data_IF_378741798660
#
_entry.id   IF_378741798660
#
_cell.length_a   1.000
_cell.length_b   1.000
_cell.length_c   1.000
_cell.angle_alpha   90.00
_cell.angle_beta   90.00
_cell.angle_gamma   90.00
#
_symmetry.space_group_name_H-M   'P 1'
#
loop_
_entity.id
_entity.type
_entity.pdbx_description
1 polymer ?
#
# COMPACT_ATOMS: atom_id res chain seq x y z
N UNK A 1 -22.64 4.11 51.21
CA UNK A 1 -21.69 2.77 50.98
C UNK A 1 -21.88 2.75 48.91
N UNK A 2 -21.38 3.18 48.12
CA UNK A 2 -22.17 3.12 47.05
C UNK A 2 -21.20 1.93 46.27
N UNK A 3 -22.30 0.90 46.30
CA UNK A 3 -21.04 -0.40 45.70
C UNK A 3 -21.32 -0.45 43.77
N UNK A 4 -20.25 0.10 43.17
CA UNK A 4 -20.42 0.60 41.82
C UNK A 4 -20.31 -0.75 41.44
N UNK A 5 -21.36 -1.22 40.69
CA UNK A 5 -21.42 -2.69 39.78
C UNK A 5 -20.15 -1.95 38.77
N UNK A 6 -19.18 -2.94 38.41
CA UNK A 6 -17.86 -3.15 37.46
C UNK A 6 -18.90 -2.95 36.10
N UNK A 7 -19.06 -2.53 35.53
CA UNK A 7 -19.40 -2.55 34.04
C UNK A 7 -18.95 -3.45 33.35
N UNK A 8 -19.54 -4.45 32.71
CA UNK A 8 -19.21 -5.70 32.22
C UNK A 8 -19.13 -5.16 30.39
N UNK A 9 -17.56 -4.66 30.24
CA UNK A 9 -17.59 -4.56 28.98
C UNK A 9 -18.28 -5.84 27.97
N UNK A 10 -19.15 -5.55 26.67
CA UNK A 10 -19.35 -6.09 25.74
C UNK A 10 -18.09 -6.87 25.31
N UNK A 11 -18.44 -7.84 24.41
CA UNK A 11 -16.76 -8.47 24.10
C UNK A 11 -16.63 -7.39 22.64
N UNK A 12 -15.60 -7.39 22.76
CA UNK A 12 -14.67 -6.57 21.49
C UNK A 12 -15.31 -7.21 19.83
N UNK A 13 -15.84 -6.45 19.52
CA UNK A 13 -16.41 -7.00 18.40
C UNK A 13 -14.93 -7.78 17.40
N UNK A 14 -15.33 -9.04 16.67
CA UNK A 14 -13.79 -8.85 15.52
C UNK A 14 -12.70 -8.17 14.84
N UNK A 15 -11.57 -7.88 15.43
CA UNK A 15 -10.51 -7.64 14.46
C UNK A 15 -10.65 -8.67 13.50
N UNK A 16 -10.74 -7.59 12.57
CA UNK A 16 -10.41 -8.08 10.44
C UNK A 16 -9.66 -9.26 10.68
N UNK A 17 -8.37 -9.61 11.20
CA UNK A 17 -7.35 -10.37 11.22
C UNK A 17 -6.65 -10.66 12.40
N UNK A 18 -6.59 -11.82 12.59
CA UNK A 18 -6.18 -12.10 14.01
C UNK A 18 -4.60 -13.11 13.87
N UNK A 19 -4.03 -13.16 12.66
CA UNK A 19 -2.34 -13.17 12.11
C UNK A 19 -2.05 -11.97 11.51
N UNK A 20 -0.94 -11.29 11.79
CA UNK A 20 -0.77 -10.52 10.58
C UNK A 20 0.88 -11.13 10.62
N UNK A 21 1.30 -11.42 9.24
CA UNK A 21 3.09 -11.40 8.77
C UNK A 21 3.58 -10.72 7.96
N UNK A 22 4.85 -10.36 8.18
CA UNK A 22 5.31 -8.90 7.17
C UNK A 22 5.95 -9.38 6.26
N UNK A 23 6.48 -9.56 5.08
CA UNK A 23 7.37 -9.91 4.48
C UNK A 23 8.20 -8.58 3.59
N UNK A 24 8.13 -7.64 4.59
CA UNK A 24 8.94 -6.54 4.31
C UNK A 24 10.45 -6.88 3.10
N UNK A 25 10.66 -6.84 2.33
CA UNK A 25 11.86 -6.41 1.68
C UNK A 25 11.94 -5.16 1.00
N UNK A 26 13.11 -4.71 0.98
CA UNK A 26 13.65 -3.16 0.21
C UNK A 26 13.23 -3.00 -1.08
N UNK A 27 13.35 -4.54 -1.92
CA UNK A 27 13.90 -4.38 -3.18
C UNK A 27 12.65 -5.19 -3.99
N UNK A 28 12.02 -5.11 -5.52
CA UNK A 28 10.88 -6.04 -5.97
C UNK A 28 11.00 -6.95 -5.64
N UNK A 29 9.76 -8.11 -4.99
CA UNK A 29 8.87 -7.45 -5.32
C UNK A 29 7.92 -6.81 -4.39
N UNK A 30 8.78 -6.48 -3.70
CA UNK A 30 8.22 -5.21 -2.41
C UNK A 30 7.05 -5.93 -1.44
N UNK A 31 7.07 -4.79 -0.22
CA UNK A 31 6.41 -5.71 1.01
C UNK A 31 5.13 -6.32 0.67
N UNK A 32 4.95 -7.89 1.30
CA UNK A 32 3.96 -8.06 1.27
C UNK A 32 3.25 -8.57 2.75
N UNK A 33 2.44 -7.89 3.19
CA UNK A 33 1.72 -8.15 4.18
C UNK A 33 0.62 -9.61 3.95
N UNK A 34 0.52 -10.29 4.88
CA UNK A 34 -0.66 -11.83 4.89
C UNK A 34 -0.91 -11.20 6.07
N UNK A 35 -2.40 -10.96 6.15
CA UNK A 35 -3.58 -10.72 6.62
C UNK A 35 -4.59 -11.99 6.33
N UNK A 36 -4.17 -13.03 8.20
CA UNK A 36 -5.08 -13.61 7.92
C UNK A 36 -6.01 -13.89 9.40
N UNK A 37 -7.07 -14.54 8.60
CA UNK A 37 -7.96 -14.73 9.90
C UNK A 37 -8.71 -16.28 10.11
N UNK A 38 -8.71 -16.65 11.37
CA UNK A 38 -9.47 -18.02 11.72
C UNK A 38 -10.66 -18.04 12.48
N UNK A 39 -11.47 -17.09 12.71
CA UNK A 39 -12.67 -16.75 13.02
C UNK A 39 -13.52 -17.03 11.79
N UNK A 40 -14.63 -16.85 11.95
CA UNK A 40 -15.94 -16.91 10.76
C UNK A 40 -15.74 -15.80 10.22
N UNK A 41 -16.11 -15.24 9.06
CA UNK A 41 -15.87 -14.15 8.26
C UNK A 41 -17.30 -13.56 8.38
N UNK A 42 -16.81 -12.11 8.92
CA UNK A 42 -18.03 -11.15 8.54
C UNK A 42 -18.04 -10.50 7.15
N UNK A 43 -18.54 -11.30 5.92
CA UNK A 43 -18.23 -10.92 4.90
C UNK A 43 -19.00 -9.50 4.23
N UNK A 44 -20.02 -8.87 5.48
CA UNK A 44 -20.17 -7.27 5.32
C UNK A 44 -19.50 -6.03 5.58
N UNK A 45 -18.52 -7.03 6.77
CA UNK A 45 -17.54 -5.94 7.41
C UNK A 45 -16.30 -5.96 6.52
N UNK A 46 -15.70 -7.26 6.04
CA UNK A 46 -14.96 -7.27 5.10
C UNK A 46 -15.10 -6.73 4.17
N UNK A 47 -15.97 -6.89 3.21
CA UNK A 47 -16.38 -5.89 1.86
C UNK A 47 -16.25 -5.02 2.25
N UNK A 48 -17.01 -3.92 3.35
CA UNK A 48 -16.56 -2.87 3.31
C UNK A 48 -15.04 -2.46 3.28
N UNK A 49 -14.36 -2.97 3.94
CA UNK A 49 -12.80 -2.51 4.15
C UNK A 49 -11.67 -2.99 3.28
N UNK A 50 -12.61 -4.10 2.76
CA UNK A 50 -11.71 -3.88 0.96
C UNK A 50 -12.12 -2.82 0.07
N UNK A 51 -13.42 -2.68 0.12
CA UNK A 51 -14.11 -1.96 -1.04
C UNK A 51 -13.50 -0.23 -0.83
N UNK A 52 -13.59 -0.05 0.18
CA UNK A 52 -12.69 1.10 0.93
C UNK A 52 -10.92 1.13 0.86
N UNK A 53 -10.34 -0.15 0.53
CA UNK A 53 -8.76 -0.05 1.01
C UNK A 53 -8.57 -0.03 -0.60
N UNK A 54 -8.93 -0.96 -1.61
CA UNK A 54 -8.78 -0.92 -2.98
C UNK A 54 -9.56 -0.26 -4.06
N UNK A 55 -10.68 0.56 -3.32
CA UNK A 55 -11.39 1.30 -4.35
C UNK A 55 -12.10 0.52 -5.48
N UNK A 56 -12.68 -0.66 -5.26
CA UNK A 56 -13.60 -1.72 -6.02
C UNK A 56 -15.02 -1.11 -5.57
N UNK A 57 -16.19 -0.90 -6.07
CA UNK A 57 -17.48 -0.87 -5.89
C UNK A 57 -17.98 -1.44 -5.14
N UNK A 58 -18.67 -1.12 -3.78
CA UNK A 58 -19.04 -2.40 -2.38
C UNK A 58 -20.05 -3.33 -3.50
N UNK A 59 -20.77 -2.96 -4.43
CA UNK A 59 -21.30 -4.31 -4.76
C UNK A 59 -20.72 -5.60 -5.74
N UNK A 60 -19.59 -5.08 -6.39
CA UNK A 60 -18.66 -6.01 -6.99
C UNK A 60 -17.57 -6.77 -5.71
N UNK A 61 -17.38 -5.96 -4.40
CA UNK A 61 -16.60 -6.49 -3.46
C UNK A 61 -17.43 -7.81 -2.65
N UNK A 62 -18.88 -7.44 -2.53
CA UNK A 62 -19.63 -8.20 -1.84
C UNK A 62 -19.63 -9.92 -2.92
N UNK A 63 -19.63 -9.53 -4.15
CA UNK A 63 -19.48 -10.17 -5.10
C UNK A 63 -18.72 -11.25 -5.37
N UNK A 64 -17.40 -10.61 -4.97
CA UNK A 64 -15.75 -11.27 -5.18
C UNK A 64 -15.81 -12.30 -3.98
N UNK A 65 -15.97 -11.47 -2.94
CA UNK A 65 -15.72 -12.62 -2.06
C UNK A 65 -17.27 -13.69 -1.57
N UNK A 66 -17.91 -13.42 -2.20
CA UNK A 66 -19.20 -15.02 -2.68
C UNK A 66 -19.04 -15.72 -3.42
N UNK A 67 -18.64 -15.20 -4.70
CA UNK A 67 -18.19 -16.03 -5.43
C UNK A 67 -16.80 -16.34 -6.38
N UNK A 68 -15.95 -16.00 -5.76
CA UNK A 68 -14.72 -15.20 -6.57
C UNK A 68 -14.59 -14.80 -7.94
N UNK A 69 -13.42 -14.65 -8.17
CA UNK A 69 -13.15 -13.84 -9.41
C UNK A 69 -12.22 -12.74 -9.57
N UNK A 70 -12.32 -11.84 -9.78
CA UNK A 70 -11.43 -10.68 -10.72
C UNK A 70 -12.25 -9.55 -10.76
N UNK A 71 -11.61 -8.38 -10.60
CA UNK A 71 -12.10 -6.94 -10.99
C UNK A 71 -11.08 -6.48 -11.62
N UNK A 72 -11.23 -6.61 -12.87
CA UNK A 72 -10.29 -4.90 -13.49
C UNK A 72 -10.63 -3.73 -13.79
N UNK A 73 -9.75 -2.89 -12.90
CA UNK A 73 -9.73 -1.89 -12.69
C UNK A 73 -10.28 -0.78 -14.24
N UNK A 74 -11.34 0.32 -14.37
CA UNK A 74 -11.35 0.95 -15.79
C UNK A 74 -9.86 1.62 -16.14
N UNK A 75 -9.59 1.88 -17.31
CA UNK A 75 -8.61 2.80 -17.78
C UNK A 75 -9.18 4.20 -17.73
N UNK A 76 -8.74 4.53 -16.59
CA UNK A 76 -9.06 6.25 -16.50
C UNK A 76 -7.91 6.96 -17.15
N UNK A 77 -7.91 8.06 -17.94
CA UNK A 77 -6.61 8.25 -18.31
C UNK A 77 -5.65 9.05 -17.84
N UNK A 78 -4.47 8.61 -18.01
CA UNK A 78 -3.19 9.51 -17.30
C UNK A 78 -1.98 8.72 -16.43
N UNK A 79 -2.62 8.28 -15.11
CA UNK A 79 -2.78 7.55 -13.95
C UNK A 79 -3.25 6.58 -13.26
N UNK A 80 -2.45 5.26 -14.21
CA UNK A 80 -2.79 3.77 -14.50
C UNK A 80 -1.59 3.02 -13.33
N UNK A 81 -2.15 2.62 -11.91
CA UNK A 81 -1.58 2.18 -10.93
C UNK A 81 -1.79 0.68 -10.25
N UNK A 82 -3.14 0.52 -10.67
CA UNK A 82 -3.73 -0.73 -10.22
C UNK A 82 -4.21 -1.57 -11.60
N UNK A 83 -3.62 -2.77 -11.54
CA UNK A 83 -4.21 -3.66 -12.57
C UNK A 83 -5.65 -4.41 -12.27
N UNK A 84 -5.46 -5.15 -11.83
CA UNK A 84 -6.92 -6.19 -11.42
C UNK A 84 -7.08 -6.37 -9.55
N UNK A 85 -8.12 -6.35 -9.53
CA UNK A 85 -8.36 -7.13 -7.54
C UNK A 85 -8.75 -8.34 -8.20
N UNK A 86 -8.59 -9.66 -7.31
CA UNK A 86 -9.00 -11.37 -7.52
C UNK A 86 -9.41 -11.62 -5.87
N UNK A 87 -10.00 -12.48 -6.19
CA UNK A 87 -10.54 -13.18 -5.16
C UNK A 87 -10.46 -14.40 -5.31
N UNK A 88 -10.00 -15.91 -5.04
CA UNK A 88 -10.26 -16.67 -5.04
C UNK A 88 -10.78 -17.66 -3.86
N UNK A 89 -11.86 -18.13 -3.95
CA UNK A 89 -12.53 -19.30 -3.14
C UNK A 89 -12.76 -20.64 -3.94
N UNK A 90 -11.59 -21.35 -2.97
CA UNK A 90 -12.17 -22.70 -2.78
C UNK A 90 -13.43 -23.58 -3.13
N UNK A 91 -13.68 -24.07 -4.37
CA UNK A 91 -15.05 -24.69 -4.35
C UNK A 91 -15.40 -26.10 -3.17
N UNK A 92 -14.16 -26.37 -2.80
CA UNK A 92 -14.03 -27.42 -1.82
C UNK A 92 -13.65 -26.97 -0.48
N UNK A 93 -13.93 -25.70 -0.07
CA UNK A 93 -13.69 -25.49 0.90
C UNK A 93 -12.40 -25.77 1.90
N UNK A 94 -11.49 -26.12 0.93
CA UNK A 94 -10.63 -27.43 1.80
C UNK A 94 -9.01 -26.23 1.83
N UNK A 95 -8.75 -25.14 1.08
CA UNK A 95 -8.00 -24.34 1.26
C UNK A 95 -8.98 -23.19 1.45
N UNK A 96 -8.10 -22.16 2.61
CA UNK A 96 -8.92 -20.64 2.61
C UNK A 96 -9.05 -19.95 1.52
N UNK A 97 -10.10 -19.16 1.25
CA UNK A 97 -10.45 -17.89 0.52
C UNK A 97 -9.61 -17.11 0.70
N UNK A 98 -8.29 -16.56 -0.43
CA UNK A 98 -7.59 -15.98 -0.57
C UNK A 98 -8.26 -14.02 -1.46
N UNK A 99 -7.67 -13.52 -0.99
CA UNK A 99 -7.68 -11.82 -2.22
C UNK A 99 -6.04 -11.59 -2.16
N UNK A 100 -6.10 -10.54 -3.22
CA UNK A 100 -4.58 -9.88 -3.69
C UNK A 100 -5.28 -9.15 -4.78
N UNK A 101 -4.20 -8.09 -4.72
CA UNK A 101 -4.20 -7.19 -6.25
C UNK A 101 -2.93 -7.54 -6.82
N UNK A 102 -2.77 -6.99 -8.28
CA UNK A 102 -2.10 -7.11 -9.46
C UNK A 102 -1.88 -5.74 -9.99
N UNK A 103 -0.72 -5.16 -9.94
CA UNK A 103 -0.11 -4.16 -10.54
C UNK A 103 -0.04 -3.91 -12.20
N UNK A 104 -0.22 -3.04 -13.15
CA UNK A 104 -0.06 -3.17 -14.48
C UNK A 104 0.64 -4.55 -15.29
N UNK A 105 1.82 -4.14 -15.00
CA UNK A 105 2.99 -4.96 -15.53
C UNK A 105 2.56 -6.76 -15.18
N UNK A 106 2.02 -7.09 -13.82
CA UNK A 106 1.39 -8.19 -13.64
C UNK A 106 0.11 -8.79 -14.22
N UNK A 107 -0.23 -7.57 -14.12
CA UNK A 107 -1.79 -7.71 -15.07
C UNK A 107 -1.60 -7.84 -16.72
N UNK A 108 -0.73 -7.02 -17.06
CA UNK A 108 -0.31 -7.18 -18.70
C UNK A 108 0.49 -8.79 -18.65
N UNK A 109 0.68 -9.35 -18.14
CA UNK A 109 1.48 -10.76 -17.86
C UNK A 109 0.38 -11.58 -17.80
N UNK A 110 -0.32 -11.40 -16.51
CA UNK A 110 -1.92 -12.19 -16.53
C UNK A 110 -3.05 -12.95 -17.62
N UNK A 111 -2.88 -11.29 -18.17
CA UNK A 111 -3.77 -11.33 -19.64
C UNK A 111 -2.72 -11.94 -20.59
N UNK A 112 -1.90 -11.95 -21.09
CA UNK A 112 -1.01 -12.47 -21.82
C UNK A 112 -0.68 -13.96 -21.71
N UNK A 113 -0.57 -14.61 -20.43
CA UNK A 113 -0.68 -15.92 -20.15
C UNK A 113 -1.79 -16.53 -19.88
N UNK A 114 -2.72 -15.81 -19.37
CA UNK A 114 -4.45 -16.11 -20.01
C UNK A 114 -4.94 -16.60 -21.57
N UNK A 115 -4.57 -15.45 -22.28
CA UNK A 115 -4.82 -15.48 -23.83
C UNK A 115 -3.96 -16.72 -24.52
N UNK A 116 -2.55 -17.16 -24.48
CA UNK A 116 -1.77 -17.98 -24.63
C UNK A 116 -1.81 -19.05 -24.31
N UNK A 117 -2.86 -19.25 -23.12
CA UNK A 117 -2.95 -20.68 -22.41
C UNK A 117 -4.38 -21.20 -22.49
N UNK A 118 -5.22 -20.13 -23.31
CA UNK A 118 -7.07 -19.89 -23.37
C UNK A 118 -7.74 -20.98 -21.54
N UNK A 119 -7.00 -20.17 -20.71
CA UNK A 119 -7.19 -20.28 -19.39
C UNK A 119 -8.26 -18.83 -18.55
N UNK A 120 -8.84 -19.33 -17.33
CA UNK A 120 -9.21 -18.12 -16.87
C UNK A 120 -8.36 -17.03 -16.29
N UNK A 121 -8.77 -15.55 -16.18
CA UNK A 121 -7.93 -14.84 -15.88
C UNK A 121 -7.52 -14.98 -14.63
N UNK A 122 -8.79 -15.51 -13.82
CA UNK A 122 -8.35 -15.91 -12.58
C UNK A 122 -6.97 -16.63 -11.85
N UNK A 123 -6.69 -18.02 -12.59
CA UNK A 123 -5.89 -18.86 -12.87
C UNK A 123 -4.61 -18.24 -13.46
N UNK A 124 -4.60 -17.47 -14.49
CA UNK A 124 -3.35 -16.49 -14.63
C UNK A 124 -2.67 -15.55 -13.90
N UNK A 125 -3.87 -14.77 -12.99
CA UNK A 125 -3.53 -14.01 -12.18
C UNK A 125 -3.30 -14.50 -11.18
N UNK A 126 -3.39 -15.79 -10.49
CA UNK A 126 -2.97 -16.32 -9.07
C UNK A 126 -1.60 -16.60 -9.73
N UNK A 127 -1.64 -17.64 -10.78
CA UNK A 127 0.18 -17.83 -11.46
C UNK A 127 1.14 -16.93 -11.00
N UNK A 128 0.72 -15.84 -11.77
CA UNK A 128 1.81 -14.43 -11.44
C UNK A 128 1.65 -14.54 -9.98
N UNK A 129 1.02 -13.71 -9.40
CA UNK A 129 1.06 -13.51 -7.81
C UNK A 129 1.62 -14.50 -7.25
N UNK A 130 1.57 -15.99 -7.30
CA UNK A 130 2.21 -16.78 -6.57
C UNK A 130 4.10 -17.02 -6.66
N UNK A 131 3.89 -16.77 -8.08
CA UNK A 131 5.51 -17.07 -8.54
C UNK A 131 6.51 -15.66 -8.24
N UNK A 132 5.65 -14.46 -7.44
CA UNK A 132 6.15 -13.27 -7.01
C UNK A 132 6.49 -13.13 -5.52
N UNK A 133 5.90 -14.08 -4.71
CA UNK A 133 5.89 -14.03 -3.81
C UNK A 133 7.56 -14.20 -3.19
N UNK A 134 7.51 -13.81 -1.77
CA UNK A 134 9.26 -14.49 -1.33
C UNK A 134 9.49 -15.60 -0.90
N UNK A 135 10.32 -16.69 -1.07
CA UNK A 135 10.34 -18.04 -0.97
C UNK A 135 10.51 -18.54 0.44
N UNK A 136 10.29 -17.85 1.65
CA UNK A 136 9.60 -18.27 2.48
C UNK A 136 8.31 -18.43 2.43
N UNK A 137 7.42 -17.44 2.18
CA UNK A 137 5.67 -17.18 2.09
C UNK A 137 5.10 -18.04 0.90
N UNK A 138 6.11 -18.27 -0.10
CA UNK A 138 5.43 -19.64 -0.78
C UNK A 138 6.05 -21.00 -0.03
N UNK A 139 6.63 -21.30 0.96
CA UNK A 139 7.39 -22.69 1.90
C UNK A 139 5.85 -22.65 3.10
N UNK A 140 5.77 -21.48 3.47
CA UNK A 140 4.83 -21.44 4.11
C UNK A 140 3.37 -21.18 3.87
N UNK A 141 2.96 -21.39 2.55
CA UNK A 141 1.70 -21.29 1.86
C UNK A 141 1.53 -22.76 1.95
N UNK A 142 2.11 -23.80 1.01
CA UNK A 142 2.68 -25.33 1.30
C UNK A 142 2.09 -26.04 2.57
N UNK A 143 2.11 -24.95 3.88
CA UNK A 143 2.09 -25.55 5.11
C UNK A 143 0.31 -25.38 5.65
N UNK A 144 0.00 -26.14 6.42
CA UNK A 144 -1.15 -26.74 7.24
C UNK A 144 -1.49 -25.04 7.94
N UNK A 145 -2.21 -23.90 7.81
CA UNK A 145 -2.29 -22.59 8.61
C UNK A 145 -1.15 -21.93 8.44
N UNK A 146 -0.54 -22.00 7.56
CA UNK A 146 0.73 -20.97 7.62
C UNK A 146 2.26 -21.52 8.35
N UNK A 147 1.61 -23.15 8.59
CA UNK A 147 2.87 -23.72 9.87
C UNK A 147 2.75 -22.69 11.13
N UNK A 148 1.82 -21.92 11.73
CA UNK A 148 1.74 -21.38 12.83
C UNK A 148 1.78 -22.46 14.31
N UNK A 149 2.43 -22.29 14.56
CA UNK A 149 2.84 -22.68 16.11
C UNK A 149 1.14 -22.34 17.05
N UNK A 150 0.72 -23.11 17.33
CA UNK A 150 -0.80 -22.88 17.94
C UNK A 150 -0.46 -23.19 19.57
N UNK A 151 1.04 -23.52 20.03
CA UNK A 151 1.62 -22.81 21.27
C UNK A 151 1.50 -21.41 21.83
N UNK A 152 2.22 -21.11 20.54
CA UNK A 152 2.76 -19.59 20.47
C UNK A 152 1.53 -18.49 20.50
N UNK A 153 0.73 -18.71 19.78
CA UNK A 153 -0.55 -18.04 19.41
C UNK A 153 -1.83 -17.78 20.76
N UNK A 154 -2.41 -16.42 20.14
CA UNK A 154 -2.98 -16.17 21.88
C UNK A 154 -4.33 -17.44 21.29
N UNK A 155 -5.03 -17.50 22.81
CA UNK A 155 -5.99 -18.53 23.11
C UNK A 155 -7.17 -17.87 22.47
N UNK A 156 -7.91 -16.90 21.70
CA UNK A 156 -8.35 -17.02 21.37
C UNK A 156 -8.33 -16.91 19.87
N UNK A 157 -6.83 -16.55 19.53
CA UNK A 157 -7.00 -17.15 17.86
C UNK A 157 -6.59 -18.53 17.31
N UNK A 158 -6.15 -19.19 18.39
CA UNK A 158 -5.85 -20.33 18.72
C UNK A 158 -7.27 -21.29 18.52
N UNK A 159 -8.61 -20.63 19.04
CA UNK A 159 -9.38 -21.28 19.31
C UNK A 159 -10.29 -21.25 18.03
N UNK A 160 -9.90 -20.61 16.51
CA UNK A 160 -10.39 -20.40 15.53
C UNK A 160 -10.81 -21.62 14.95
N UNK A 161 -9.10 -22.03 15.29
CA UNK A 161 -8.71 -23.39 14.73
C UNK A 161 -8.03 -22.93 13.11
N UNK A 162 -8.45 -23.61 11.88
CA UNK A 162 -7.73 -23.30 10.87
C UNK A 162 -8.09 -22.19 10.27
N UNK A 163 -6.91 -21.70 9.33
CA UNK A 163 -7.59 -19.92 8.33
C UNK A 163 -8.24 -20.05 7.70
N UNK A 164 -9.40 -19.53 7.70
CA UNK A 164 -10.77 -19.20 6.46
C UNK A 164 -10.83 -18.40 5.61
N UNK A 165 -10.04 -17.27 6.12
CA UNK A 165 -9.00 -16.22 4.71
C UNK A 165 -8.09 -15.59 4.94
N UNK A 166 -7.54 -15.42 4.18
CA UNK A 166 -6.12 -14.57 3.69
C UNK A 166 -6.32 -13.59 2.92
N UNK A 167 -5.89 -12.45 3.11
CA UNK A 167 -5.71 -10.80 2.49
C UNK A 167 -4.15 -10.96 2.05
N UNK A 168 -4.14 -10.87 0.83
CA UNK A 168 -2.46 -10.42 0.82
C UNK A 168 -2.61 -8.66 0.15
N UNK A 169 -1.92 -8.06 1.63
CA UNK A 169 -1.76 -6.77 1.56
C UNK A 169 -0.26 -6.36 0.83
N UNK A 170 -0.11 -6.91 -0.02
CA UNK A 170 0.61 -6.52 -0.80
C UNK A 170 0.74 -4.91 -1.35
N UNK A 171 1.73 -4.35 -0.37
CA UNK A 171 2.28 -2.71 -1.03
C UNK A 171 2.33 -2.76 -2.53
N UNK A 172 1.53 -2.55 -3.55
CA UNK A 172 1.70 -2.82 -5.04
C UNK A 172 2.04 -2.02 -5.64
N UNK A 173 3.29 -1.14 -4.92
CA UNK A 173 4.22 -1.37 -6.25
C UNK A 173 5.77 -1.41 -5.80
N UNK A 174 6.80 -1.47 -6.08
CA UNK A 174 8.23 -1.75 -5.99
C UNK A 174 8.40 -0.62 -5.64
N UNK A 175 8.23 0.68 -5.78
CA UNK A 175 8.01 2.07 -4.91
C UNK A 175 6.69 2.42 -4.23
N UNK A 176 6.62 2.59 -3.13
CA UNK A 176 5.92 3.42 -2.68
C UNK A 176 5.35 4.25 -3.65
N UNK A 177 4.11 5.01 -3.20
CA UNK A 177 3.52 6.34 -3.90
C UNK A 177 4.53 7.42 -3.32
N UNK A 178 5.67 7.70 -4.09
CA UNK A 178 6.76 8.70 -3.84
C UNK A 178 5.86 10.02 -4.76
N UNK A 179 4.56 10.41 -3.81
CA UNK A 179 3.89 11.36 -4.22
C UNK A 179 4.92 12.49 -4.24
N UNK A 180 5.90 12.82 -5.41
CA UNK A 180 6.97 13.86 -5.15
C UNK A 180 5.75 15.34 -5.81
N UNK A 181 5.65 16.29 -4.98
CA UNK A 181 5.02 17.83 -4.91
C UNK A 181 6.27 18.37 -5.59
N UNK A 182 6.09 18.49 -7.09
CA UNK A 182 6.86 19.21 -7.79
C UNK A 182 6.46 20.68 -7.59
N UNK A 183 7.60 21.86 -8.07
CA UNK A 183 7.70 23.14 -7.44
C UNK A 183 6.11 23.42 -8.54
N UNK A 184 5.20 23.20 -9.19
CA UNK A 184 4.26 24.06 -9.91
C UNK A 184 3.52 22.49 -9.06
N UNK A 185 3.29 22.74 -7.94
CA UNK A 185 2.16 22.05 -7.34
C UNK A 185 1.41 20.46 -7.96
N UNK A 186 2.33 19.73 -8.78
CA UNK A 186 1.66 18.66 -9.13
C UNK A 186 1.92 17.67 -8.25
N UNK A 187 1.16 16.77 -8.20
CA UNK A 187 1.40 15.25 -7.52
C UNK A 187 2.20 14.45 -8.71
N UNK A 188 3.37 14.24 -8.61
CA UNK A 188 4.01 13.01 -9.49
C UNK A 188 4.27 11.84 -8.92
N UNK A 189 3.75 10.37 -9.15
CA UNK A 189 3.79 9.16 -8.49
C UNK A 189 5.38 8.37 -9.60
N UNK A 190 6.00 7.99 -9.04
CA UNK A 190 6.96 7.13 -9.69
C UNK A 190 7.32 5.93 -9.38
N UNK A 191 6.82 4.78 -10.94
CA UNK A 191 7.21 3.90 -10.41
C UNK A 191 8.53 2.77 -10.68
N UNK A 192 9.47 3.81 -10.17
CA UNK A 192 11.50 3.06 -10.40
C UNK A 192 11.63 3.85 -9.11
N UNK A 193 13.25 3.37 -9.04
CA UNK A 193 13.64 3.77 -8.22
C UNK A 193 14.57 4.51 -9.19
N UNK A 194 14.93 3.99 -11.00
CA UNK A 194 15.25 4.30 -12.09
C UNK A 194 14.24 5.59 -12.53
N UNK A 195 13.03 5.44 -12.19
CA UNK A 195 12.13 6.53 -13.11
C UNK A 195 12.11 7.75 -11.92
N UNK A 196 12.48 7.80 -10.48
CA UNK A 196 12.84 8.46 -9.65
C UNK A 196 14.09 9.08 -9.83
N UNK A 197 14.87 8.27 -10.48
CA UNK A 197 16.59 9.05 -10.76
C UNK A 197 16.39 9.82 -11.66
N UNK A 198 15.15 9.57 -12.91
CA UNK A 198 15.65 10.07 -14.23
C UNK A 198 14.43 11.19 -13.49
N UNK A 199 13.51 11.30 -13.41
CA UNK A 199 12.79 12.56 -13.61
C UNK A 199 13.38 13.63 -12.79
N UNK A 200 14.15 13.18 -11.88
CA UNK A 200 14.91 14.03 -10.39
C UNK A 200 16.53 14.62 -11.49
N UNK A 201 16.96 13.94 -11.94
CA UNK A 201 18.30 13.88 -12.86
C UNK A 201 19.32 13.74 -11.99
N UNK A 202 18.96 12.72 -10.77
CA UNK A 202 20.54 12.00 -10.50
C UNK A 202 20.52 10.32 -10.42
N UNK A 203 21.10 9.90 -9.72
CA UNK A 203 21.66 8.77 -9.97
C UNK A 203 20.94 8.08 -9.27
N UNK A 204 20.96 6.86 -9.74
CA UNK A 204 20.09 5.24 -8.60
C UNK A 204 20.36 5.25 -7.67
N UNK A 205 22.35 5.31 -6.91
CA UNK A 205 22.20 5.18 -5.81
C UNK A 205 21.90 6.82 -4.54
N UNK A 206 21.89 7.67 -5.89
CA UNK A 206 21.74 8.87 -4.65
C UNK A 206 20.34 8.79 -4.49
N UNK A 207 18.89 8.40 -5.34
CA UNK A 207 17.55 8.04 -5.04
C UNK A 207 17.85 7.07 -4.08
N UNK A 208 18.15 5.96 -4.30
CA UNK A 208 18.14 4.75 -3.31
C UNK A 208 18.31 5.56 -1.55
N UNK A 209 19.86 6.13 -1.49
CA UNK A 209 19.97 7.03 -0.36
C UNK A 209 19.03 7.97 0.05
N UNK A 210 18.37 8.74 -0.87
CA UNK A 210 18.13 9.88 -0.18
C UNK A 210 16.39 9.04 -0.04
N UNK A 211 16.16 8.34 -0.43
CA UNK A 211 14.47 7.51 -0.21
C UNK A 211 15.31 6.63 1.60
N UNK A 212 15.93 5.96 1.48
CA UNK A 212 16.06 5.15 2.93
C UNK A 212 16.98 5.98 3.90
N UNK A 213 17.37 7.07 4.35
CA UNK A 213 17.87 7.56 5.06
C UNK A 213 17.19 9.10 5.39
N UNK A 214 16.56 9.86 4.09
CA UNK A 214 15.67 10.76 4.13
C UNK A 214 16.83 11.99 3.85
N UNK A 215 16.04 13.01 4.49
CA UNK A 215 17.24 14.49 4.46
C UNK A 215 16.64 14.99 3.02
N UNK A 216 17.95 16.20 2.52
CA UNK A 216 17.74 16.93 1.66
C UNK A 216 19.01 17.17 -0.02
N UNK A 217 18.95 17.04 -1.21
CA UNK A 217 19.74 16.72 -1.77
C UNK A 217 19.39 17.86 -3.01
N UNK A 218 20.92 18.32 -2.99
CA UNK A 218 20.98 19.59 -4.10
C UNK A 218 20.35 19.29 -5.24
N UNK A 219 20.45 19.97 -6.32
CA UNK A 219 19.81 19.74 -7.41
C UNK A 219 20.53 20.86 -8.72
N UNK A 220 20.64 20.07 -9.96
CA UNK A 220 21.60 20.88 -10.52
C UNK A 220 20.17 22.62 -10.90
N UNK A 221 21.13 23.60 -11.18
CA UNK A 221 20.34 24.75 -11.07
C UNK A 221 19.88 25.06 -10.09
N UNK A 222 20.15 25.00 -9.04
CA UNK A 222 20.16 25.37 -7.43
C UNK A 222 18.71 24.85 -6.87
N UNK A 223 18.14 23.76 -7.33
CA UNK A 223 16.83 23.35 -7.13
C UNK A 223 17.35 22.26 -5.60
N UNK A 224 16.64 21.71 -4.88
CA UNK A 224 16.38 20.64 -4.04
C UNK A 224 15.47 19.83 -4.19
N UNK A 225 16.14 18.45 -3.71
CA UNK A 225 14.49 17.63 -3.47
C UNK A 225 14.76 17.57 -1.69
N UNK A 226 13.79 17.36 -0.83
CA UNK A 226 13.97 17.19 0.20
C UNK A 226 13.09 16.01 0.79
N UNK A 227 13.19 14.93 1.55
CA UNK A 227 12.93 13.42 1.75
C UNK A 227 12.35 13.48 3.37
N UNK A 228 11.27 13.06 3.86
CA UNK A 228 10.95 12.82 4.86
C UNK A 228 10.51 11.74 5.65
N UNK A 229 10.87 10.98 6.28
CA UNK A 229 10.25 9.52 6.68
C UNK A 229 9.57 10.04 7.82
N UNK A 230 8.15 9.63 7.33
CA UNK A 230 6.86 9.71 8.11
C UNK A 230 6.17 8.26 8.45
N UNK A 231 6.24 7.98 9.58
CA UNK A 231 5.76 6.24 10.33
C UNK A 231 6.21 5.27 9.01
N UNK A 232 8.02 5.52 9.24
CA UNK A 232 8.43 4.80 7.86
C UNK A 232 8.38 4.53 6.45
N UNK A 233 7.70 5.88 6.01
CA UNK A 233 7.10 6.01 5.12
C UNK A 233 8.12 7.10 3.99
N UNK A 234 8.60 7.26 2.61
CA UNK A 234 9.68 8.28 2.09
C UNK A 234 8.29 9.27 1.19
N UNK A 235 8.31 10.48 2.05
CA UNK A 235 7.43 11.37 1.76
C UNK A 235 8.66 12.53 0.97
N UNK A 236 7.98 12.74 -0.30
CA UNK A 236 9.35 13.55 -1.05
C UNK A 236 8.64 15.06 -1.76
N UNK A 237 9.37 16.17 -1.68
CA UNK A 237 8.85 17.08 -2.27
C UNK A 237 10.53 17.98 -2.96
N UNK A 238 9.91 18.27 -3.99
CA UNK A 238 10.77 19.12 -4.97
C UNK A 238 10.73 20.46 -4.87
N UNK A 239 11.63 21.43 -4.73
CA UNK A 239 11.50 22.67 -4.30
C UNK A 239 12.42 23.60 -5.07
N UNK A 240 11.60 24.79 -6.10
CA UNK A 240 12.48 25.74 -6.84
C UNK A 240 13.45 26.09 -6.15
N UNK A 241 14.80 26.56 -7.05
CA UNK A 241 15.49 27.15 -6.25
C UNK A 241 15.40 28.68 -5.46
N UNK A 242 14.58 29.73 -5.74
CA UNK A 242 13.40 30.38 -4.94
C UNK A 242 12.89 30.46 -3.65
N UNK A 243 12.15 28.71 -3.82
CA UNK A 243 11.92 28.33 -2.51
C UNK A 243 12.58 27.95 -1.49
N UNK A 244 13.69 27.36 -1.86
CA UNK A 244 15.02 27.05 -1.59
C UNK A 244 15.82 28.08 -0.56
N UNK A 245 15.80 29.13 -1.00
CA UNK A 245 16.99 30.02 -1.08
C UNK A 245 15.91 31.44 -0.15
N UNK A 246 14.75 31.10 0.01
CA UNK A 246 13.62 31.56 1.15
C UNK A 246 13.63 30.44 2.47
N UNK A 247 13.87 29.19 2.37
CA UNK A 247 14.07 28.40 3.34
C UNK A 247 15.43 28.30 4.21
N UNK A 248 16.69 28.67 2.77
CA UNK A 248 17.72 28.84 3.94
C UNK A 248 17.81 30.22 4.77
N UNK A 249 17.07 31.67 3.85
CA UNK A 249 16.78 32.65 4.78
C UNK A 249 16.31 32.57 6.27
N UNK A 250 15.26 31.53 5.52
CA UNK A 250 14.16 31.33 7.01
C UNK A 250 15.03 30.22 8.22
N UNK A 251 15.30 29.09 7.80
CA UNK A 251 16.05 28.59 8.65
C UNK A 251 17.34 29.42 9.27
N UNK A 252 18.19 30.04 8.69
CA UNK A 252 18.88 31.40 9.56
C UNK A 252 18.48 32.20 10.23
N UNK A 253 17.13 33.14 10.20
CA UNK A 253 16.77 33.83 10.60
C UNK A 253 15.55 33.35 11.77
N UNK A 254 15.50 32.62 11.76
CA UNK A 254 14.07 31.61 13.47
C UNK A 254 15.23 30.60 13.85
N UNK A 255 16.56 30.24 13.58
CA UNK A 255 17.07 29.01 13.86
C UNK A 255 16.56 27.91 13.45
N UNK A 256 15.57 27.47 12.65
CA UNK A 256 15.41 26.34 12.53
C UNK A 256 16.47 25.27 11.66
N UNK A 257 15.54 23.93 11.33
CA UNK A 257 16.78 22.93 11.14
C UNK A 257 15.99 23.51 9.36
N UNK A 258 16.68 22.56 7.98
CA UNK A 258 16.13 23.46 6.98
C UNK A 258 14.95 22.70 6.22
N UNK A 259 14.46 20.94 7.10
CA UNK A 259 13.65 20.80 6.33
C UNK A 259 12.35 21.18 7.24
N UNK A 260 12.03 21.90 8.72
CA UNK A 260 10.82 23.02 8.91
C UNK A 260 10.90 23.76 8.12
N UNK A 261 11.75 24.52 7.93
CA UNK A 261 12.14 25.96 6.89
C UNK A 261 11.59 25.68 5.27
N UNK A 262 11.92 24.76 4.69
CA UNK A 262 11.19 23.89 3.63
C UNK A 262 9.70 23.40 3.95
N UNK A 263 9.46 22.91 5.00
CA UNK A 263 8.03 22.38 5.17
C UNK A 263 6.91 24.22 5.53
N UNK A 264 7.49 24.63 6.36
CA UNK A 264 6.91 25.80 6.16
C UNK A 264 6.54 26.60 5.15
N UNK A 265 7.62 27.11 4.08
CA UNK A 265 7.91 27.58 2.77
C UNK A 265 6.82 26.93 1.92
N UNK A 266 6.94 25.30 2.00
CA UNK A 266 5.46 24.68 1.13
C UNK A 266 4.24 24.56 1.28
N UNK A 267 3.70 24.77 2.63
CA UNK A 267 2.84 25.27 3.14
C UNK A 267 1.79 26.65 2.86
N UNK A 268 3.46 27.56 2.82
CA UNK A 268 2.78 28.84 2.17
C UNK A 268 2.93 29.10 0.66
N UNK A 269 3.22 28.19 0.13
CA UNK A 269 3.01 28.54 -1.64
C UNK A 269 1.75 27.72 -2.09
N UNK A 270 1.09 28.85 -2.31
CA UNK A 270 -0.23 28.68 -3.54
C UNK A 270 -0.86 27.38 -4.57
N UNK A 271 0.82 27.86 -4.98
CA UNK A 271 1.18 26.52 -6.03
C UNK A 271 1.22 24.64 -5.82
N UNK A 272 2.57 25.00 -4.49
CA UNK A 272 2.70 23.57 -3.98
C UNK A 272 1.57 22.96 -3.55
N UNK A 273 0.46 23.79 -2.03
CA UNK A 273 -0.62 23.81 -1.72
C UNK A 273 -1.79 23.28 -2.84
N UNK A 274 -1.80 23.48 -4.16
CA UNK A 274 -3.50 23.82 -5.02
C UNK A 274 -3.70 22.12 -4.94
N UNK A 275 -2.79 20.89 -5.14
CA UNK A 275 -3.41 19.64 -5.51
C UNK A 275 -3.46 19.22 -4.39
N UNK A 276 -3.05 19.38 -2.98
CA UNK A 276 -3.14 18.81 -1.69
C UNK A 276 -4.57 19.62 -1.25
N UNK A 277 -4.84 20.40 -1.51
CA UNK A 277 -6.10 21.59 -1.26
C UNK A 277 -7.42 20.74 -1.96
N UNK A 278 -7.09 20.54 -3.03
CA UNK A 278 -8.10 19.44 -3.82
C UNK A 278 -8.31 17.61 -3.49
N UNK A 279 -7.50 17.48 -3.00
CA UNK A 279 -7.55 15.72 -2.38
C UNK A 279 -8.60 16.00 -1.42
N UNK A 280 -7.86 17.01 -0.49
CA UNK A 280 -9.06 17.06 0.56
C UNK A 280 -10.46 17.74 0.71
N UNK A 281 -10.93 18.56 -0.56
CA UNK A 281 -12.06 18.82 -1.15
C UNK A 281 -12.40 17.71 -1.40
N UNK A 282 -12.38 16.69 -2.21
CA UNK A 282 -12.73 15.39 -3.10
C UNK A 282 -13.51 14.45 -1.67
N UNK A 283 -12.18 14.11 -0.75
CA UNK A 283 -12.70 13.38 0.46
C UNK A 283 -13.81 13.98 1.24
N UNK A 284 -14.50 14.98 0.73
CA UNK A 284 -15.44 16.00 1.54
C UNK A 284 -16.52 16.03 1.35
N UNK A 285 -16.63 15.09 0.33
CA UNK A 285 -17.43 15.69 -1.06
C UNK A 285 -17.86 13.87 -1.32
N UNK A 286 -17.51 13.09 -0.84
CA UNK A 286 -17.47 11.56 -0.78
C UNK A 286 -18.16 10.75 0.44
#
# INVERSE_FOLDING_TARGET
MFKIKKKIEKPKPPVLYNVIEDYSEFDAPGNVTVCAMTLPEDTAAHAKILSESYDVPLDKMVKLLAEGGVYVYPQEGGLLTRGLFACHVDPSGAAPKQTWTLDLMQFAEAEQWARARTCPLLEAAAEVFHRTLPEELKTKLTQKNLGLDYRTLDRAVAKGGDIKYIDFRKDWSPHFKRLCIMPDGRLVETGGLEEFAQLHQITVPQAKKLVEEGGTMDLAGGEVLACQIVNGQPAVARFSAKNYAKAKELATSKGLHIMDALSEVAYNDPGMMRTLQRKELGARLS
#
